data_IF_498477199106
#
_entry.id   IF_498477199106
#
_cell.length_a   1.000
_cell.length_b   1.000
_cell.length_c   1.000
_cell.angle_alpha   90.00
_cell.angle_beta   90.00
_cell.angle_gamma   90.00
#
_symmetry.space_group_name_H-M   'P 1'
#
loop_
_entity.id
_entity.type
_entity.pdbx_description
1 polymer ?
#
# COMPACT_ATOMS: atom_id res chain seq x y z
N UNK A 1 -15.87 6.04 -55.58
CA UNK A 1 -16.64 7.82 -55.72
C UNK A 1 -15.92 8.35 -54.11
N UNK A 2 -15.24 9.37 -54.15
CA UNK A 2 -15.30 10.19 -52.56
C UNK A 2 -16.61 10.33 -52.32
N UNK A 3 -16.85 10.26 -51.45
CA UNK A 3 -18.11 10.85 -50.71
C UNK A 3 -17.80 11.80 -49.49
N UNK A 4 -18.52 13.08 -49.66
CA UNK A 4 -18.15 13.68 -48.60
C UNK A 4 -18.65 13.10 -47.05
N UNK A 5 -17.96 13.49 -46.35
CA UNK A 5 -17.89 13.38 -44.71
C UNK A 5 -19.70 13.95 -44.42
N UNK A 6 -19.20 15.25 -44.43
CA UNK A 6 -20.05 15.52 -43.83
C UNK A 6 -21.92 15.20 -44.69
N UNK A 7 -21.93 14.65 -45.77
CA UNK A 7 -23.31 13.80 -46.01
C UNK A 7 -23.04 13.09 -45.83
N UNK A 8 -22.25 11.93 -45.71
CA UNK A 8 -22.50 10.81 -44.55
C UNK A 8 -22.72 11.07 -43.20
N UNK A 9 -22.49 12.34 -42.45
CA UNK A 9 -22.47 12.34 -40.72
C UNK A 9 -24.23 13.46 -41.60
N UNK A 10 -24.75 13.95 -42.00
CA UNK A 10 -25.62 15.16 -42.11
C UNK A 10 -26.87 14.73 -41.23
N UNK A 11 -27.08 13.16 -40.17
CA UNK A 11 -27.89 13.39 -39.16
C UNK A 11 -27.61 14.18 -37.87
N UNK A 12 -26.57 13.59 -37.58
CA UNK A 12 -25.46 14.51 -36.60
C UNK A 12 -25.01 15.82 -36.29
N UNK A 13 -25.64 16.42 -34.99
CA UNK A 13 -25.22 17.74 -34.75
C UNK A 13 -23.97 18.17 -34.14
N UNK A 14 -23.30 18.80 -35.37
CA UNK A 14 -21.58 18.69 -34.84
C UNK A 14 -21.46 20.09 -34.21
N UNK A 15 -20.53 20.74 -33.47
CA UNK A 15 -19.94 21.82 -33.38
C UNK A 15 -19.55 22.83 -34.54
N UNK A 16 -19.82 23.96 -34.84
CA UNK A 16 -19.21 24.58 -35.84
C UNK A 16 -17.49 23.96 -36.38
N UNK A 17 -16.33 24.11 -35.27
CA UNK A 17 -16.11 23.74 -35.86
C UNK A 17 -15.36 22.34 -36.39
N UNK A 18 -16.32 21.32 -36.13
CA UNK A 18 -16.14 20.07 -36.60
C UNK A 18 -16.78 19.77 -37.95
N UNK A 19 -18.30 21.03 -37.99
CA UNK A 19 -18.86 21.13 -39.66
C UNK A 19 -17.51 21.52 -40.77
N UNK A 20 -16.48 22.54 -40.01
CA UNK A 20 -16.10 23.18 -41.07
C UNK A 20 -14.71 22.10 -41.55
N UNK A 21 -14.42 21.29 -40.90
CA UNK A 21 -13.40 20.00 -40.91
C UNK A 21 -14.11 19.40 -41.89
N UNK A 22 -15.84 18.75 -41.41
CA UNK A 22 -16.39 18.01 -42.12
C UNK A 22 -16.26 18.21 -43.65
N UNK A 23 -16.49 19.87 -43.82
CA UNK A 23 -16.73 20.12 -45.23
C UNK A 23 -15.78 19.64 -46.28
N UNK A 24 -14.59 19.61 -45.92
CA UNK A 24 -13.34 19.60 -46.78
C UNK A 24 -12.84 18.12 -46.62
N UNK A 25 -13.22 16.90 -45.83
CA UNK A 25 -13.11 15.68 -46.02
C UNK A 25 -14.06 14.64 -46.24
N UNK A 26 -12.96 14.44 -47.50
CA UNK A 26 -13.77 13.26 -48.11
C UNK A 26 -13.63 11.80 -47.80
N UNK A 27 -14.72 10.57 -47.63
CA UNK A 27 -13.83 9.46 -47.60
C UNK A 27 -13.96 8.59 -48.88
N UNK A 28 -12.60 8.19 -48.81
CA UNK A 28 -11.69 7.83 -49.92
C UNK A 28 -12.08 5.85 -49.57
N UNK A 29 -12.38 5.52 -48.48
CA UNK A 29 -12.31 3.92 -48.73
C UNK A 29 -12.60 3.78 -47.09
N UNK A 30 -13.59 2.52 -47.19
CA UNK A 30 -13.94 2.36 -45.78
C UNK A 30 -13.88 0.45 -45.60
N UNK A 31 -13.01 0.46 -44.98
CA UNK A 31 -12.57 -1.21 -44.78
C UNK A 31 -13.51 -1.59 -43.37
N UNK A 32 -14.00 -2.95 -43.58
CA UNK A 32 -14.39 -3.30 -42.27
C UNK A 32 -14.12 -4.81 -42.33
N UNK A 33 -13.06 -4.66 -40.98
CA UNK A 33 -12.23 -5.98 -40.73
C UNK A 33 -13.47 -6.81 -39.70
N UNK A 34 -14.33 -7.76 -39.88
CA UNK A 34 -15.22 -8.42 -39.41
C UNK A 34 -14.56 -9.01 -37.47
N UNK A 35 -13.24 -9.84 -38.35
CA UNK A 35 -12.10 -10.66 -37.66
C UNK A 35 -11.85 -9.91 -36.38
N UNK A 36 -11.27 -8.86 -36.73
CA UNK A 36 -10.52 -7.72 -36.06
C UNK A 36 -11.32 -6.86 -35.10
N UNK A 37 -12.90 -6.96 -35.70
CA UNK A 37 -13.75 -5.67 -34.92
C UNK A 37 -12.54 -4.37 -35.07
N UNK A 38 -12.39 -4.24 -36.55
CA UNK A 38 -11.89 -2.50 -36.46
C UNK A 38 -12.69 -2.26 -38.40
N UNK A 39 -12.72 -0.66 -38.09
CA UNK A 39 -13.21 0.07 -39.22
C UNK A 39 -11.94 0.84 -39.30
N UNK A 40 -11.54 0.24 -40.94
CA UNK A 40 -10.39 1.84 -41.68
C UNK A 40 -11.17 2.30 -42.11
N UNK A 41 -10.76 3.82 -41.76
CA UNK A 41 -11.65 4.90 -42.75
C UNK A 41 -10.24 5.81 -43.05
N UNK A 42 -10.29 5.87 -44.27
CA UNK A 42 -9.35 6.52 -45.69
C UNK A 42 -10.11 7.72 -45.90
N UNK A 43 -9.73 9.37 -45.18
CA UNK A 43 -10.18 10.04 -45.28
C UNK A 43 -9.33 10.99 -46.09
N UNK A 44 -9.78 11.58 -47.14
CA UNK A 44 -8.61 12.46 -48.10
C UNK A 44 -9.13 14.12 -47.43
N UNK A 45 -8.70 14.93 -47.17
CA UNK A 45 -8.77 16.65 -47.15
C UNK A 45 -7.90 17.50 -48.11
N UNK A 46 -8.96 18.23 -48.33
CA UNK A 46 -8.55 19.42 -49.35
C UNK A 46 -7.77 20.17 -48.75
N UNK A 47 -7.79 20.62 -47.10
CA UNK A 47 -7.13 21.32 -46.51
C UNK A 47 -5.95 20.70 -45.54
N UNK A 48 -5.22 20.94 -45.07
CA UNK A 48 -4.15 20.41 -44.36
C UNK A 48 -4.58 20.61 -42.26
N UNK A 49 -4.88 19.18 -41.79
CA UNK A 49 -5.90 19.93 -40.78
C UNK A 49 -4.51 19.68 -39.13
N UNK A 50 -4.71 20.76 -38.44
CA UNK A 50 -3.46 20.35 -37.39
C UNK A 50 -3.74 19.61 -36.29
N UNK A 51 -2.94 19.50 -35.67
CA UNK A 51 -2.71 18.11 -34.79
C UNK A 51 -4.23 18.21 -33.62
N UNK A 52 -4.86 19.56 -33.32
CA UNK A 52 -5.73 19.59 -32.56
C UNK A 52 -7.11 19.37 -33.12
N UNK A 53 -6.98 19.65 -34.47
CA UNK A 53 -8.00 19.87 -35.25
C UNK A 53 -8.52 17.67 -35.84
N UNK A 54 -6.86 16.86 -35.68
CA UNK A 54 -7.18 15.39 -36.13
C UNK A 54 -7.32 14.96 -35.02
N UNK A 55 -6.94 15.18 -34.39
CA UNK A 55 -7.57 14.73 -32.52
C UNK A 55 -9.27 14.97 -32.28
N UNK A 56 -9.49 16.03 -32.74
CA UNK A 56 -11.07 16.44 -32.49
C UNK A 56 -11.59 15.73 -33.65
N UNK A 57 -11.26 15.14 -34.60
CA UNK A 57 -11.77 14.60 -35.48
C UNK A 57 -12.14 12.93 -35.78
N UNK A 58 -10.84 12.77 -34.79
CA UNK A 58 -10.90 11.26 -34.41
C UNK A 58 -11.90 10.65 -33.50
N UNK A 59 -11.75 11.72 -32.43
CA UNK A 59 -12.11 11.37 -31.43
C UNK A 59 -14.22 11.17 -31.48
N UNK A 60 -14.52 12.47 -32.24
CA UNK A 60 -15.96 12.77 -32.70
C UNK A 60 -16.10 11.59 -33.49
N UNK A 61 -15.52 11.21 -34.67
CA UNK A 61 -15.53 9.58 -35.14
C UNK A 61 -15.73 8.56 -34.49
N UNK A 62 -15.10 8.27 -33.81
CA UNK A 62 -15.23 7.14 -32.51
C UNK A 62 -16.60 7.38 -31.63
N UNK A 63 -16.90 8.11 -31.28
CA UNK A 63 -18.04 8.61 -30.62
C UNK A 63 -19.24 8.19 -31.61
N UNK A 64 -19.12 8.11 -32.93
CA UNK A 64 -20.54 7.77 -34.12
C UNK A 64 -20.35 5.98 -34.20
N UNK A 65 -19.28 5.62 -33.91
CA UNK A 65 -19.36 3.98 -34.56
C UNK A 65 -19.89 3.26 -33.44
N UNK A 66 -20.93 2.36 -34.08
CA UNK A 66 -21.95 1.72 -33.26
C UNK A 66 -21.27 0.56 -32.59
N UNK A 67 -20.70 0.49 -31.23
CA UNK A 67 -19.54 -0.85 -30.44
C UNK A 67 -18.18 -0.80 -30.75
N UNK A 68 -17.60 -2.01 -29.92
CA UNK A 68 -16.26 -1.80 -29.67
C UNK A 68 -15.10 -1.62 -30.46
N UNK A 69 -15.48 -1.11 -31.62
CA UNK A 69 -14.48 -1.29 -32.95
C UNK A 69 -13.64 -0.17 -32.92
N UNK A 70 -12.40 -0.48 -33.02
CA UNK A 70 -11.34 0.30 -33.43
C UNK A 70 -11.31 1.21 -34.67
N UNK A 71 -11.34 2.13 -34.55
CA UNK A 71 -11.15 3.42 -35.65
C UNK A 71 -9.76 3.46 -35.94
N UNK A 72 -9.63 2.94 -37.30
CA UNK A 72 -8.33 3.45 -37.79
C UNK A 72 -8.38 4.59 -38.43
N UNK A 73 -8.02 5.73 -39.02
CA UNK A 73 -8.13 7.19 -39.79
C UNK A 73 -7.07 7.22 -40.44
N UNK A 74 -6.93 7.38 -42.00
CA UNK A 74 -5.71 7.59 -42.55
C UNK A 74 -6.21 8.84 -42.87
N UNK A 75 -5.35 9.60 -43.07
CA UNK A 75 -5.79 10.97 -43.59
C UNK A 75 -4.52 11.55 -44.78
N UNK A 76 -5.04 11.24 -45.97
CA UNK A 76 -4.51 11.61 -46.93
C UNK A 76 -4.42 13.15 -47.09
N UNK A 77 -3.68 14.23 -46.73
CA UNK A 77 -2.90 15.78 -47.07
C UNK A 77 -2.52 16.06 -48.63
N UNK A 78 -2.92 17.27 -49.06
CA UNK A 78 -2.55 17.93 -49.86
C UNK A 78 -1.20 17.94 -49.39
N UNK A 79 -0.49 18.02 -50.34
CA UNK A 79 1.28 18.06 -50.20
C UNK A 79 1.71 19.61 -49.60
N UNK A 80 2.01 19.83 -48.10
CA UNK A 80 3.64 20.45 -47.83
C UNK A 80 4.02 19.74 -46.98
N UNK A 81 5.53 19.24 -47.41
CA UNK A 81 6.17 18.75 -46.40
C UNK A 81 6.01 19.08 -45.56
N UNK A 82 5.48 19.00 -43.93
CA UNK A 82 6.41 19.02 -42.51
C UNK A 82 7.86 18.93 -42.64
N UNK A 83 8.24 19.83 -41.84
CA UNK A 83 10.25 20.31 -42.05
C UNK A 83 10.41 18.65 -40.74
N UNK A 84 9.61 18.53 -39.57
CA UNK A 84 9.65 17.67 -38.53
C UNK A 84 8.54 16.99 -38.25
N UNK A 85 8.29 15.78 -37.74
CA UNK A 85 7.12 15.12 -36.96
C UNK A 85 6.78 16.04 -36.21
N UNK A 86 5.46 16.02 -35.71
CA UNK A 86 5.05 16.59 -34.42
C UNK A 86 4.78 15.52 -33.30
N UNK A 87 5.98 16.23 -32.20
CA UNK A 87 6.10 15.61 -31.33
C UNK A 87 4.44 15.02 -30.07
N UNK A 88 3.96 16.15 -30.05
CA UNK A 88 2.58 16.22 -29.57
C UNK A 88 1.92 15.42 -29.45
N UNK A 89 1.62 15.15 -31.16
CA UNK A 89 0.72 14.15 -31.95
C UNK A 89 0.83 12.73 -32.33
N UNK A 90 2.48 12.47 -31.76
CA UNK A 90 2.78 10.71 -31.55
C UNK A 90 2.84 10.80 -30.06
N UNK A 91 2.81 11.91 -29.27
CA UNK A 91 2.87 11.14 -28.06
C UNK A 91 1.46 10.87 -27.68
N UNK A 92 0.34 11.43 -28.40
CA UNK A 92 -0.77 11.33 -28.73
C UNK A 92 -1.43 10.13 -28.90
N UNK A 93 -0.76 9.42 -30.07
CA UNK A 93 -0.94 7.97 -30.51
C UNK A 93 -0.43 7.02 -29.79
N UNK A 94 0.74 7.33 -29.42
CA UNK A 94 1.45 6.08 -28.06
C UNK A 94 0.87 5.76 -27.19
N UNK A 95 -0.02 7.24 -26.25
CA UNK A 95 -0.69 6.93 -25.03
C UNK A 95 -2.07 6.34 -25.40
N UNK A 96 -2.34 6.49 -26.92
CA UNK A 96 -4.08 5.94 -27.31
C UNK A 96 -3.85 4.31 -27.52
N UNK A 97 -2.37 4.17 -28.06
CA UNK A 97 -2.19 2.24 -28.47
C UNK A 97 -1.73 2.00 -27.03
N UNK A 98 -1.11 2.58 -26.44
CA UNK A 98 -0.23 1.79 -24.90
C UNK A 98 -1.26 2.97 -23.20
N UNK A 99 -2.11 2.91 -23.14
CA UNK A 99 -2.16 3.25 -22.02
C UNK A 99 -1.31 3.69 -20.65
N UNK A 100 -0.46 2.93 -20.48
CA UNK A 100 0.51 2.53 -19.35
C UNK A 100 1.21 3.56 -19.32
N UNK A 101 1.71 4.41 -20.04
CA UNK A 101 2.36 5.08 -20.98
C UNK A 101 2.05 6.30 -20.30
N UNK A 102 0.69 6.85 -20.28
CA UNK A 102 0.22 7.90 -19.81
C UNK A 102 0.83 8.42 -18.23
N UNK A 103 0.85 7.82 -17.68
CA UNK A 103 1.47 8.51 -16.33
C UNK A 103 2.84 9.11 -16.28
N UNK A 104 4.04 8.78 -17.28
CA UNK A 104 5.21 9.13 -17.39
C UNK A 104 5.22 9.79 -18.88
N UNK A 105 4.53 9.52 -20.01
CA UNK A 105 4.67 9.90 -21.04
C UNK A 105 5.04 11.71 -21.18
N UNK A 106 4.29 12.56 -20.37
CA UNK A 106 4.97 13.69 -20.21
C UNK A 106 6.45 14.14 -19.69
N UNK A 107 6.90 13.16 -18.96
CA UNK A 107 8.17 13.48 -18.17
C UNK A 107 9.13 12.51 -19.43
N UNK A 108 8.97 12.39 -21.17
CA UNK A 108 9.91 11.86 -21.04
C UNK A 108 10.40 13.16 -22.60
N UNK A 109 11.67 13.25 -22.47
CA UNK A 109 12.17 14.35 -23.66
C UNK A 109 12.13 13.43 -25.08
N UNK A 110 11.94 14.24 -26.02
CA UNK A 110 11.69 13.67 -27.32
C UNK A 110 12.82 14.79 -28.72
N UNK A 111 13.96 14.42 -28.90
CA UNK A 111 14.40 14.91 -29.56
C UNK A 111 14.54 14.16 -31.15
N UNK A 112 14.59 15.62 -31.98
CA UNK A 112 14.23 15.15 -33.62
C UNK A 112 15.61 16.19 -34.13
N UNK A 113 16.40 15.39 -34.93
CA UNK A 113 17.34 15.19 -35.42
C UNK A 113 17.79 15.26 -36.92
N UNK A 114 17.71 15.13 -38.06
CA UNK A 114 18.02 15.03 -38.93
C UNK A 114 17.74 13.60 -39.54
N UNK A 115 16.44 13.29 -39.67
CA UNK A 115 15.40 12.04 -39.61
C UNK A 115 15.51 10.93 -38.59
N UNK A 116 16.13 11.01 -37.53
CA UNK A 116 16.32 10.54 -36.52
C UNK A 116 15.17 11.52 -35.36
N UNK A 117 14.24 10.43 -34.87
CA UNK A 117 13.69 10.86 -33.44
C UNK A 117 14.00 10.04 -32.10
N UNK A 118 14.79 10.28 -30.87
CA UNK A 118 15.32 9.89 -29.85
C UNK A 118 14.44 10.04 -28.84
N UNK A 119 14.22 9.22 -27.93
CA UNK A 119 12.97 9.83 -26.87
C UNK A 119 14.06 9.02 -25.69
N UNK A 120 13.89 10.17 -24.72
CA UNK A 120 14.76 9.69 -23.51
C UNK A 120 13.27 9.25 -22.56
N UNK A 121 13.49 8.00 -22.02
CA UNK A 121 12.72 7.33 -21.09
C UNK A 121 13.42 7.28 -19.91
N UNK A 122 12.87 7.14 -18.93
CA UNK A 122 13.06 8.09 -17.24
C UNK A 122 14.14 6.92 -16.53
N UNK A 123 13.72 5.82 -16.78
CA UNK A 123 13.49 4.25 -16.35
C UNK A 123 14.04 2.83 -17.18
N UNK A 124 14.96 2.28 -17.31
CA UNK A 124 14.99 0.43 -17.44
C UNK A 124 13.76 -0.30 -17.56
N UNK A 125 12.96 0.20 -16.57
CA UNK A 125 11.51 -0.49 -16.91
C UNK A 125 10.47 -0.26 -18.41
N UNK A 126 10.02 1.39 -18.14
CA UNK A 126 9.83 1.96 -19.43
C UNK A 126 10.53 1.36 -20.53
N UNK A 127 12.24 1.17 -20.53
CA UNK A 127 12.65 0.73 -21.89
C UNK A 127 12.36 -0.58 -22.38
N UNK A 128 12.36 -1.27 -21.34
CA UNK A 128 11.90 -2.85 -21.53
C UNK A 128 10.46 -3.13 -22.14
N UNK A 129 9.63 -2.06 -21.32
CA UNK A 129 7.96 -1.83 -21.61
C UNK A 129 7.77 -1.80 -23.55
N UNK A 130 8.34 -0.79 -23.88
CA UNK A 130 8.39 0.08 -24.63
C UNK A 130 9.08 -0.52 -26.35
N UNK A 131 10.02 -1.61 -25.66
CA UNK A 131 11.00 -2.57 -26.40
C UNK A 131 9.96 -4.03 -26.78
N UNK A 132 9.90 -4.39 -25.82
CA UNK A 132 8.86 -5.67 -25.95
C UNK A 132 7.71 -5.24 -26.64
N UNK A 133 7.61 -4.04 -27.09
CA UNK A 133 5.99 -4.01 -27.83
C UNK A 133 5.98 -3.27 -28.97
N UNK A 134 7.73 -3.34 -29.86
CA UNK A 134 7.94 -2.72 -30.99
C UNK A 134 7.32 -1.89 -31.01
N UNK A 135 7.45 -0.68 -30.30
CA UNK A 135 7.25 0.76 -30.27
C UNK A 135 7.98 1.57 -31.36
N UNK A 136 9.53 1.51 -31.53
CA UNK A 136 10.08 2.00 -32.56
C UNK A 136 9.41 2.13 -33.64
N UNK A 137 9.18 0.46 -34.21
CA UNK A 137 8.67 0.35 -35.57
C UNK A 137 7.15 0.68 -35.56
N UNK A 138 6.28 0.80 -34.55
CA UNK A 138 4.97 1.41 -34.31
C UNK A 138 5.37 3.15 -34.96
N UNK A 139 6.33 3.88 -34.08
CA UNK A 139 6.40 5.22 -34.39
C UNK A 139 6.92 5.36 -35.78
N UNK A 140 8.05 4.83 -35.91
CA UNK A 140 8.38 4.94 -37.63
C UNK A 140 7.23 5.01 -38.75
N UNK A 141 6.29 3.89 -38.34
CA UNK A 141 4.98 3.81 -39.11
C UNK A 141 4.07 4.71 -38.97
N UNK A 142 4.53 5.36 -38.11
CA UNK A 142 3.25 6.23 -37.54
C UNK A 142 3.45 8.02 -38.24
N UNK A 143 4.66 8.03 -38.52
CA UNK A 143 5.46 9.52 -38.59
C UNK A 143 5.47 9.12 -40.28
N UNK A 144 6.01 7.83 -40.87
CA UNK A 144 5.64 8.12 -42.52
C UNK A 144 4.03 8.04 -42.82
N UNK A 145 3.39 7.68 -42.34
CA UNK A 145 1.95 7.53 -42.53
C UNK A 145 0.94 8.82 -42.57
N UNK A 146 1.37 9.20 -41.33
CA UNK A 146 0.85 10.88 -41.12
C UNK A 146 1.55 12.02 -41.72
N UNK A 147 2.51 12.16 -41.69
CA UNK A 147 3.89 12.85 -41.86
C UNK A 147 4.42 12.85 -43.43
N UNK A 148 4.57 11.63 -43.61
CA UNK A 148 5.15 11.42 -45.20
C UNK A 148 6.77 11.18 -45.38
N UNK A 149 7.36 11.60 -43.74
CA UNK A 149 9.02 11.55 -43.45
C UNK A 149 9.55 9.87 -43.41
N UNK A 150 11.00 9.93 -43.69
CA UNK A 150 11.14 8.82 -43.48
C UNK A 150 11.94 9.01 -41.95
N UNK A 151 11.47 8.43 -41.12
CA UNK A 151 12.50 8.71 -39.70
C UNK A 151 12.90 7.31 -39.00
N UNK A 152 14.37 7.76 -38.04
CA UNK A 152 14.54 6.03 -37.72
C UNK A 152 14.42 6.88 -36.40
N UNK A 153 13.58 5.63 -35.22
CA UNK A 153 13.19 5.98 -33.73
C UNK A 153 14.08 4.99 -32.93
N UNK A 154 15.04 5.71 -31.83
CA UNK A 154 15.64 5.58 -30.97
C UNK A 154 15.11 5.55 -29.38
N UNK A 155 15.10 4.16 -28.42
CA UNK A 155 14.91 4.85 -27.17
C UNK A 155 16.15 4.72 -26.34
N UNK A 156 16.64 5.74 -25.70
CA UNK A 156 17.70 6.04 -24.48
C UNK A 156 17.07 6.16 -23.71
N UNK A 157 17.63 5.95 -22.40
CA UNK A 157 17.67 6.18 -20.72
C UNK A 157 18.36 7.35 -20.71
N UNK A 158 17.74 8.62 -19.90
CA UNK A 158 18.61 9.80 -19.87
C UNK A 158 18.80 9.54 -18.24
N UNK A 159 20.22 9.24 -18.53
CA UNK A 159 21.21 9.08 -17.09
C UNK A 159 21.71 10.59 -16.81
N UNK A 160 20.76 11.39 -15.99
CA UNK A 160 21.34 12.29 -14.99
C UNK A 160 22.26 11.44 -14.02
N UNK A 161 23.38 11.82 -13.92
CA UNK A 161 24.71 11.68 -13.02
C UNK A 161 24.14 12.10 -11.92
N UNK A 162 23.14 11.65 -10.89
CA UNK A 162 23.29 11.70 -9.36
C UNK A 162 23.34 10.72 -8.50
N UNK A 163 24.37 9.31 -8.44
CA UNK A 163 24.24 8.60 -7.68
C UNK A 163 24.03 8.50 -6.27
N UNK A 164 22.12 8.83 -6.44
CA UNK A 164 21.27 8.59 -5.15
C UNK A 164 21.00 6.67 -5.49
N UNK A 165 21.77 6.06 -3.82
CA UNK A 165 21.69 4.70 -3.93
C UNK A 165 20.20 3.64 -4.23
N UNK A 166 20.27 2.93 -4.68
CA UNK A 166 18.73 2.31 -5.29
C UNK A 166 18.20 1.53 -3.92
N UNK A 167 16.80 1.74 -4.39
CA UNK A 167 16.51 1.69 -3.35
C UNK A 167 16.73 0.32 -2.26
N UNK A 168 17.24 -0.35 -3.05
CA UNK A 168 17.96 -1.55 -2.57
C UNK A 168 18.55 -1.59 -1.70
N UNK A 169 19.83 -0.67 -1.97
CA UNK A 169 20.87 -0.28 -1.02
C UNK A 169 20.38 1.01 0.24
N UNK A 170 19.41 1.28 -0.31
CA UNK A 170 18.86 2.03 1.16
C UNK A 170 17.64 1.09 1.84
N UNK A 171 17.18 0.29 1.40
CA UNK A 171 16.48 -0.71 2.02
C UNK A 171 17.38 -1.87 3.07
N UNK A 172 18.45 -1.92 2.06
CA UNK A 172 19.65 -3.09 2.46
C UNK A 172 20.56 -1.80 3.88
N UNK A 173 20.65 -0.66 3.56
CA UNK A 173 21.29 0.29 4.72
C UNK A 173 20.29 0.20 6.22
N UNK A 174 18.85 0.79 5.46
CA UNK A 174 17.71 0.90 6.47
C UNK A 174 17.56 -0.69 8.12
N UNK A 175 17.99 -1.79 7.04
CA UNK A 175 17.48 -2.63 7.70
C UNK A 175 18.71 -2.80 8.55
N UNK A 176 19.98 -3.06 8.36
CA UNK A 176 21.30 -3.18 8.63
C UNK A 176 21.28 -2.08 9.79
N UNK A 177 21.04 -0.55 10.22
CA UNK A 177 20.20 -0.13 10.66
C UNK A 177 19.63 -0.28 11.66
N UNK A 178 18.80 -1.12 11.72
CA UNK A 178 17.74 -1.58 12.54
C UNK A 178 17.90 -2.93 13.17
N UNK A 179 18.52 -3.89 12.65
CA UNK A 179 18.98 -5.11 12.91
C UNK A 179 20.43 -4.66 13.96
N UNK A 180 21.38 -3.60 13.55
CA UNK A 180 22.36 -3.38 14.36
C UNK A 180 21.89 -2.79 15.90
N UNK A 181 20.68 -2.05 16.04
CA UNK A 181 19.46 -1.46 17.03
C UNK A 181 18.81 -2.03 18.12
N UNK A 182 18.37 -3.34 17.03
CA UNK A 182 17.43 -4.59 18.14
C UNK A 182 18.65 -5.57 18.52
N UNK A 183 20.31 -5.45 17.88
CA UNK A 183 21.01 -6.53 18.94
C UNK A 183 21.69 -5.74 19.48
N UNK A 184 22.02 -4.34 19.19
CA UNK A 184 22.85 -3.49 20.27
C UNK A 184 21.36 -3.92 21.62
N UNK A 185 19.93 -3.46 21.65
CA UNK A 185 19.13 -3.80 22.98
C UNK A 185 18.83 -5.12 22.77
N UNK A 186 19.44 -6.45 22.72
CA UNK A 186 19.32 -7.63 22.85
C UNK A 186 20.93 -7.84 23.23
N UNK A 187 21.86 -6.91 23.27
CA UNK A 187 22.80 -7.37 24.12
C UNK A 187 22.78 -8.01 25.20
N UNK A 188 23.62 -9.47 25.87
CA UNK A 188 23.32 -9.47 27.15
C UNK A 188 24.03 -9.08 28.19
N UNK A 189 23.46 -8.52 28.70
CA UNK A 189 23.77 -8.15 30.22
C UNK A 189 24.10 -9.01 30.89
N UNK A 190 25.80 -9.36 30.81
CA UNK A 190 26.87 -10.07 31.73
C UNK A 190 26.58 -10.22 33.14
N UNK A 191 26.12 -11.90 33.55
CA UNK A 191 25.96 -11.94 34.85
C UNK A 191 26.67 -11.50 35.94
N UNK A 192 26.31 -10.93 37.05
CA UNK A 192 26.79 -11.14 38.16
C UNK A 192 27.87 -11.84 38.79
N UNK A 193 28.80 -10.93 39.70
CA UNK A 193 29.17 -11.74 40.69
C UNK A 193 28.37 -11.90 41.82
N UNK A 194 29.10 -13.03 42.58
CA UNK A 194 28.26 -13.30 44.00
C UNK A 194 27.90 -12.49 44.90
N UNK A 195 27.03 -12.07 45.71
CA UNK A 195 26.91 -11.81 47.06
C UNK A 195 26.03 -12.45 47.21
N UNK A 196 25.90 -13.30 48.41
CA UNK A 196 24.90 -14.61 49.18
C UNK A 196 24.18 -13.43 50.35
N UNK A 197 22.71 -13.32 50.13
CA UNK A 197 21.75 -13.13 51.22
C UNK A 197 20.39 -13.67 50.96
N UNK A 198 20.23 -14.72 52.03
CA UNK A 198 19.40 -15.32 53.05
C UNK A 198 18.03 -14.64 52.66
N UNK A 199 17.26 -15.80 51.54
CA UNK A 199 15.62 -16.32 52.68
C UNK A 199 14.62 -14.99 52.24
N UNK A 200 13.56 -15.54 51.39
CA UNK A 200 12.34 -15.55 51.73
C UNK A 200 11.43 -16.33 50.66
N UNK A 201 10.69 -17.68 50.91
CA UNK A 201 10.16 -18.10 50.25
C UNK A 201 8.54 -17.40 49.72
N UNK A 202 8.83 -16.75 48.86
CA UNK A 202 8.05 -16.28 48.46
C UNK A 202 7.11 -16.72 47.17
N UNK A 203 5.43 -17.30 46.98
CA UNK A 203 4.96 -17.76 45.53
C UNK A 203 5.31 -16.99 44.59
N UNK A 204 6.45 -17.37 43.64
CA UNK A 204 6.60 -16.70 42.79
C UNK A 204 5.41 -15.92 41.73
N UNK A 205 4.27 -16.01 41.82
CA UNK A 205 3.23 -15.57 41.23
C UNK A 205 2.57 -14.14 41.91
N UNK A 206 3.03 -13.93 43.42
CA UNK A 206 2.84 -12.99 44.10
C UNK A 206 4.34 -11.64 43.79
N UNK A 207 3.62 -10.33 43.21
CA UNK A 207 4.65 -10.01 42.60
C UNK A 207 4.38 -8.73 43.70
N UNK A 208 3.42 -8.05 44.72
CA UNK A 208 3.17 -7.12 45.57
C UNK A 208 2.41 -7.71 46.22
N UNK A 209 2.08 -7.61 47.47
CA UNK A 209 1.13 -7.61 48.39
C UNK A 209 1.32 -9.25 48.85
N UNK A 210 -0.16 -9.78 49.33
CA UNK A 210 -1.06 -10.60 49.14
C UNK A 210 -1.66 -11.52 48.53
N UNK A 211 -1.85 -13.02 48.39
CA UNK A 211 -2.28 -13.86 47.07
C UNK A 211 -3.70 -13.21 47.48
N UNK A 212 -3.82 -12.82 46.08
CA UNK A 212 -4.86 -12.61 45.70
C UNK A 212 -6.19 -13.43 45.60
N UNK A 213 -7.26 -13.57 46.55
CA UNK A 213 -8.32 -14.65 45.77
C UNK A 213 -9.85 -13.98 46.06
N UNK A 214 -10.23 -14.81 45.13
CA UNK A 214 -11.70 -14.26 44.25
C UNK A 214 -11.99 -14.28 43.01
N UNK A 215 -12.88 -14.13 42.24
CA UNK A 215 -13.42 -13.67 40.90
C UNK A 215 -12.83 -12.41 40.76
N UNK A 216 -12.20 -12.15 39.28
CA UNK A 216 -12.14 -10.80 38.46
C UNK A 216 -13.37 -10.00 38.37
N UNK A 217 -13.97 -8.67 38.75
CA UNK A 217 -14.52 -8.08 37.83
C UNK A 217 -13.85 -7.16 36.74
N UNK A 218 -15.31 -7.87 35.76
CA UNK A 218 -14.93 -7.03 34.95
C UNK A 218 -14.37 -5.51 34.60
N UNK A 219 -13.77 -5.08 34.01
CA UNK A 219 -13.08 -3.44 33.89
C UNK A 219 -14.19 -2.35 33.65
N UNK A 220 -14.94 -2.96 32.82
CA UNK A 220 -16.26 -1.96 32.14
C UNK A 220 -17.65 -1.92 33.03
N UNK A 221 -17.55 -2.92 34.32
CA UNK A 221 -18.29 -2.80 35.48
C UNK A 221 -18.05 -1.36 36.41
N UNK A 222 -16.69 -1.21 36.53
CA UNK A 222 -16.19 0.36 37.43
C UNK A 222 -17.06 1.33 36.24
N UNK A 223 -17.89 2.07 37.37
CA UNK A 223 -18.35 3.09 37.40
C UNK A 223 -18.24 4.35 38.10
N UNK A 224 -18.26 4.01 39.83
CA UNK A 224 -18.18 4.58 40.47
C UNK A 224 -16.44 4.44 41.47
N UNK A 225 -16.56 5.24 42.54
CA UNK A 225 -15.63 4.67 43.66
C UNK A 225 -15.79 3.38 44.54
N UNK A 226 -15.15 2.39 44.60
CA UNK A 226 -15.33 1.35 45.29
C UNK A 226 -13.89 0.89 46.12
N UNK A 227 -14.38 0.76 47.13
CA UNK A 227 -13.58 0.48 48.59
C UNK A 227 -12.62 -0.82 48.65
N UNK A 228 -12.94 -1.95 47.78
CA UNK A 228 -11.96 -2.54 47.07
C UNK A 228 -12.52 -3.53 46.04
N UNK A 229 -11.99 -3.72 44.94
CA UNK A 229 -12.32 -4.38 43.80
C UNK A 229 -11.14 -5.29 43.51
N UNK A 230 -10.96 -6.31 42.84
CA UNK A 230 -10.50 -7.37 42.09
C UNK A 230 -10.27 -7.23 40.59
N UNK A 231 -9.12 -6.55 39.67
CA UNK A 231 -9.37 -6.71 38.50
C UNK A 231 -8.45 -7.36 37.75
N UNK A 232 -8.86 -8.50 36.49
CA UNK A 232 -7.85 -8.74 35.93
C UNK A 232 -7.68 -8.32 34.55
N UNK A 233 -6.44 -8.01 34.35
CA UNK A 233 -5.98 -7.62 32.89
C UNK A 233 -4.81 -7.56 32.34
N UNK A 234 -4.85 -7.17 31.29
CA UNK A 234 -3.16 -7.22 30.22
C UNK A 234 -2.26 -5.48 30.58
N UNK A 235 -1.61 -5.57 30.90
CA UNK A 235 -0.48 -4.60 31.10
C UNK A 235 -0.05 -3.73 30.34
N UNK A 236 -0.20 -2.11 29.78
CA UNK A 236 0.38 -1.47 28.83
C UNK A 236 1.08 -0.38 29.65
N UNK A 237 1.87 0.75 28.88
CA UNK A 237 1.54 2.29 29.00
C UNK A 237 2.42 1.93 30.73
N UNK A 238 3.33 1.52 30.83
CA UNK A 238 4.49 1.35 32.38
C UNK A 238 4.74 2.18 32.15
N UNK A 239 4.73 3.17 33.29
CA UNK A 239 5.64 4.43 33.73
C UNK A 239 6.05 4.28 35.11
N UNK A 240 7.15 4.47 35.39
CA UNK A 240 8.01 4.89 36.46
C UNK A 240 8.39 6.25 36.82
N UNK A 241 7.99 6.74 38.18
CA UNK A 241 8.11 8.21 38.37
C UNK A 241 9.00 8.47 39.74
N UNK A 242 10.05 9.18 40.02
CA UNK A 242 10.77 9.31 41.57
C UNK A 242 9.59 10.75 41.70
N UNK A 243 9.50 10.52 42.88
CA UNK A 243 8.74 11.19 43.48
C UNK A 243 9.65 12.60 44.01
N UNK A 244 9.51 13.98 45.06
CA UNK A 244 10.25 14.73 45.35
C UNK A 244 11.15 13.99 47.28
N UNK A 245 10.37 13.35 47.38
CA UNK A 245 10.07 12.44 48.97
C UNK A 245 11.28 11.40 48.34
N UNK A 246 11.62 10.92 47.66
CA UNK A 246 12.52 9.72 47.31
C UNK A 246 11.62 8.99 47.04
N UNK A 247 10.18 8.43 47.33
CA UNK A 247 9.10 7.62 47.07
C UNK A 247 9.02 7.61 45.90
N UNK A 248 8.92 6.66 44.90
CA UNK A 248 8.72 5.98 43.76
C UNK A 248 7.23 5.70 43.51
N UNK A 249 6.74 6.32 42.49
CA UNK A 249 5.19 5.93 42.09
C UNK A 249 5.45 5.50 40.52
N UNK A 250 4.50 3.71 40.60
CA UNK A 250 4.91 3.07 39.38
C UNK A 250 2.95 3.06 39.08
N UNK A 251 3.08 4.07 37.72
CA UNK A 251 1.84 3.72 36.79
C UNK A 251 1.98 3.25 35.59
N UNK A 252 1.03 2.55 35.32
CA UNK A 252 0.23 1.41 34.31
C UNK A 252 -1.36 1.39 34.35
N UNK A 253 -1.33 1.00 32.79
CA UNK A 253 -2.49 0.88 32.52
C UNK A 253 -3.15 -0.80 32.48
N UNK A 254 -4.39 -1.16 32.89
CA UNK A 254 -4.59 -2.44 32.34
C UNK A 254 -6.04 -2.59 31.43
N UNK A 255 -5.78 -3.35 30.67
CA UNK A 255 -7.28 -3.76 29.88
C UNK A 255 -7.83 -5.11 30.15
N UNK A 256 -9.01 -5.38 30.00
CA UNK A 256 -9.53 -7.24 29.99
C UNK A 256 -9.88 -7.09 28.71
N UNK A 257 -10.59 -6.09 27.71
CA UNK A 257 -10.27 -6.11 26.25
C UNK A 257 -12.23 -5.56 26.80
N UNK A 258 -12.71 -5.55 27.68
CA UNK A 258 -14.06 -4.75 27.87
C UNK A 258 -13.96 -3.45 27.91
N UNK A 259 -12.81 -2.75 29.00
CA UNK A 259 -12.67 -1.74 28.92
C UNK A 259 -10.89 -1.67 29.41
N UNK A 260 -10.77 -0.27 30.07
CA UNK A 260 -9.01 -0.07 30.40
C UNK A 260 -9.23 0.86 31.52
N UNK A 261 -8.42 0.76 32.51
CA UNK A 261 -8.33 1.34 34.21
C UNK A 261 -6.86 1.73 34.30
N UNK A 262 -6.25 2.74 34.14
CA UNK A 262 -4.92 3.18 35.28
C UNK A 262 -4.91 2.57 36.83
N UNK A 263 -3.93 2.75 36.61
CA UNK A 263 -3.02 1.71 38.24
C UNK A 263 -2.26 2.51 38.56
N UNK A 264 -2.17 2.67 39.69
CA UNK A 264 -1.07 3.44 40.65
C UNK A 264 -0.43 2.57 42.04
N UNK A 265 0.63 2.70 42.16
CA UNK A 265 1.41 2.18 43.16
C UNK A 265 2.37 3.08 43.83
N UNK A 266 1.96 3.80 44.88
CA UNK A 266 3.45 4.15 45.43
C UNK A 266 4.38 3.17 46.45
N UNK A 267 5.38 2.94 45.59
CA UNK A 267 6.40 2.36 46.36
C UNK A 267 7.56 3.50 47.31
N UNK A 268 8.19 2.52 48.51
CA UNK A 268 8.97 2.98 49.09
C UNK A 268 10.09 2.93 48.23
N UNK A 269 11.44 4.22 49.03
CA UNK A 269 12.72 4.08 48.29
C UNK A 269 13.38 2.42 48.17
N UNK A 270 13.16 1.23 49.23
CA UNK A 270 14.07 0.43 48.86
C UNK A 270 13.25 -0.37 48.04
N UNK A 271 12.11 -0.25 47.61
CA UNK A 271 10.96 -1.30 46.66
C UNK A 271 11.75 -1.37 45.32
N UNK A 272 12.44 -2.01 44.83
CA UNK A 272 13.25 -2.12 43.69
C UNK A 272 12.53 -3.37 42.71
N UNK A 273 12.05 -3.89 43.19
CA UNK A 273 11.83 -5.54 42.85
C UNK A 273 10.50 -5.42 42.13
N UNK A 274 9.41 -4.31 42.74
CA UNK A 274 8.15 -4.10 42.13
C UNK A 274 8.21 -3.96 40.51
N UNK A 275 8.74 -2.72 40.76
CA UNK A 275 8.87 -2.09 39.01
C UNK A 275 9.23 -3.16 38.07
N UNK A 276 10.48 -3.80 38.61
CA UNK A 276 11.00 -5.23 37.59
C UNK A 276 10.48 -6.15 36.86
N UNK A 277 9.47 -6.18 37.81
CA UNK A 277 8.82 -7.52 37.92
C UNK A 277 7.52 -7.12 36.93
N UNK A 278 6.64 -6.31 36.99
CA UNK A 278 5.81 -5.56 35.96
C UNK A 278 6.05 -5.24 34.64
N UNK A 279 5.35 -6.03 33.79
CA UNK A 279 6.17 -5.72 32.55
C UNK A 279 4.92 -5.25 31.15
N UNK A 280 5.08 -4.25 30.59
CA UNK A 280 3.94 -4.62 29.42
C UNK A 280 3.79 -5.51 28.69
N UNK A 281 2.57 -6.35 28.16
CA UNK A 281 1.68 -7.65 27.74
C UNK A 281 1.51 -8.38 28.89
N UNK A 282 2.10 -8.55 29.73
CA UNK A 282 1.85 -9.06 31.08
C UNK A 282 0.22 -9.20 31.38
N UNK A 283 -0.20 -10.31 31.88
CA UNK A 283 -1.67 -10.66 32.59
C UNK A 283 -1.35 -10.20 34.19
N UNK A 284 -2.23 -9.82 35.08
CA UNK A 284 -1.66 -9.73 36.32
C UNK A 284 -3.28 -9.23 36.55
N UNK A 285 -3.42 -9.74 38.18
CA UNK A 285 -4.71 -9.81 38.84
C UNK A 285 -4.30 -8.30 40.12
N UNK A 286 -4.80 -7.70 40.03
CA UNK A 286 -4.60 -6.73 41.58
C UNK A 286 -6.13 -6.23 42.40
N UNK A 287 -5.51 -6.14 43.06
CA UNK A 287 -6.81 -5.49 44.14
C UNK A 287 -6.26 -4.36 45.04
N UNK A 288 -7.19 -3.57 44.58
CA UNK A 288 -7.57 -2.15 45.85
C UNK A 288 -8.21 -1.61 45.47
N UNK A 289 -8.70 -0.46 46.37
CA UNK A 289 -9.94 0.48 46.14
C UNK A 289 -9.79 1.06 44.85
N UNK A 290 -10.78 1.92 43.81
CA UNK A 290 -10.88 2.64 42.94
C UNK A 290 -11.22 4.03 43.16
N UNK A 291 -10.61 5.25 42.71
CA UNK A 291 -10.45 6.26 43.33
C UNK A 291 -10.82 7.21 42.26
N UNK A 292 -11.50 8.68 42.78
CA UNK A 292 -10.97 9.26 41.67
C UNK A 292 -9.65 10.08 41.90
N UNK A 293 -9.10 9.53 40.81
CA UNK A 293 -7.88 10.84 41.02
C UNK A 293 -7.66 12.05 40.46
N UNK A 294 -7.74 13.19 41.41
CA UNK A 294 -7.66 14.65 41.02
C UNK A 294 -6.38 15.24 39.48
N UNK A 295 -5.42 14.22 39.63
CA UNK A 295 -4.28 14.83 38.88
C UNK A 295 -4.70 14.59 37.48
N UNK A 296 -5.00 13.20 37.33
CA UNK A 296 -5.65 12.41 35.98
C UNK A 296 -7.06 12.52 35.95
N UNK A 297 -7.87 12.90 36.51
CA UNK A 297 -9.55 13.22 36.37
C UNK A 297 -10.50 12.40 35.95
N UNK A 298 -9.60 10.83 36.53
CA UNK A 298 -10.05 9.67 36.08
C UNK A 298 -10.05 8.82 37.40
N UNK A 299 -11.29 8.12 36.89
CA UNK A 299 -11.24 6.44 37.81
C UNK A 299 -9.89 6.01 38.36
N UNK A 300 -8.98 5.55 39.18
CA UNK A 300 -7.96 5.19 39.53
C UNK A 300 -7.94 3.97 40.42
N UNK A 301 -7.20 2.66 39.83
CA UNK A 301 -7.37 1.76 40.72
C UNK A 301 -6.18 1.66 41.60
N UNK A 302 -5.83 2.35 42.99
CA UNK A 302 -5.10 1.99 43.88
C UNK A 302 -4.12 0.87 43.89
N UNK A 303 -3.36 0.22 43.93
CA UNK A 303 -3.42 -1.35 43.62
C UNK A 303 -2.63 -1.62 45.69
N UNK A 304 -2.95 -2.42 45.67
CA UNK A 304 -2.08 -3.00 47.78
C UNK A 304 -1.34 -3.86 47.04
N UNK A 305 -2.13 -5.06 46.22
CA UNK A 305 -1.16 -6.58 45.52
C UNK A 305 -1.60 -6.60 44.13
N UNK A 306 -0.62 -6.90 43.75
CA UNK A 306 -0.85 -7.39 42.37
C UNK A 306 0.00 -8.85 42.08
N UNK A 307 -0.62 -9.68 41.71
CA UNK A 307 -0.62 -11.16 41.58
C UNK A 307 -0.11 -11.03 39.49
N UNK A 308 0.94 -11.79 39.25
CA UNK A 308 0.63 -12.61 37.98
C UNK A 308 -0.18 -13.58 38.23
N UNK A 309 -0.67 -12.97 36.85
CA UNK A 309 -1.92 -13.97 36.19
C UNK A 309 -1.96 -14.53 34.69
N UNK A 310 -2.10 -16.11 34.93
CA UNK A 310 -1.98 -16.93 33.48
C UNK A 310 -2.91 -16.68 32.34
N UNK A 311 -2.50 -15.99 31.08
CA UNK A 311 -2.95 -15.86 29.83
C UNK A 311 -3.61 -17.07 29.31
N UNK A 312 -5.15 -16.80 29.80
CA UNK A 312 -5.81 -17.81 28.33
C UNK A 312 -5.77 -16.85 26.62
N UNK A 313 -5.19 -17.81 26.71
CA UNK A 313 -5.10 -17.38 25.30
C UNK A 313 -5.75 -18.36 24.32
N UNK A 314 -6.99 -17.61 23.38
CA UNK A 314 -7.04 -19.08 22.63
C UNK A 314 -6.09 -20.46 21.85
N UNK A 315 -7.02 -21.29 22.09
CA UNK A 315 -5.75 -21.96 21.82
C UNK A 315 -6.44 -23.35 20.38
N UNK A 316 -6.07 -23.82 19.73
CA UNK A 316 -6.08 -24.20 18.64
C UNK A 316 -6.46 -26.00 18.78
N UNK A 317 -7.36 -26.71 18.88
CA UNK A 317 -6.96 -28.03 20.06
C UNK A 317 -7.29 -28.75 18.69
N UNK A 318 -7.37 -28.94 17.43
CA UNK A 318 -7.64 -29.52 16.33
C UNK A 318 -6.88 -30.18 15.83
N UNK A 319 -7.00 -31.72 15.71
CA UNK A 319 -5.68 -33.09 15.52
C UNK A 319 -4.76 -32.10 14.05
N UNK A 320 -6.21 -32.16 12.94
CA UNK A 320 -5.56 -31.41 11.88
C UNK A 320 -5.82 -29.94 11.84
N UNK A 321 -4.64 -29.23 11.55
CA UNK A 321 -4.63 -28.17 11.62
C UNK A 321 -5.16 -27.02 10.45
N UNK A 322 -5.29 -25.90 10.64
CA UNK A 322 -5.90 -25.23 9.31
C UNK A 322 -5.19 -24.52 8.72
N UNK A 323 -5.16 -24.10 7.62
CA UNK A 323 -4.57 -23.03 6.82
C UNK A 323 -5.34 -21.75 7.00
N UNK A 324 -4.98 -20.56 7.03
CA UNK A 324 -5.56 -19.39 7.29
C UNK A 324 -5.20 -18.87 5.21
N UNK A 325 -6.47 -18.74 4.47
CA UNK A 325 -6.65 -18.66 3.15
C UNK A 325 -6.76 -17.10 2.64
N UNK A 326 -7.79 -16.65 3.60
CA UNK A 326 -8.24 -15.02 3.00
C UNK A 326 -7.95 -14.18 4.51
N UNK A 327 -7.10 -13.28 4.75
CA UNK A 327 -6.71 -12.49 5.44
C UNK A 327 -6.15 -11.04 5.18
N UNK A 328 -6.42 -10.00 6.01
CA UNK A 328 -6.27 -8.67 6.00
C UNK A 328 -5.30 -8.05 6.72
N UNK A 329 -4.64 -7.64 6.79
CA UNK A 329 -3.33 -6.71 7.66
C UNK A 329 -3.69 -5.33 7.42
N UNK A 330 -2.83 -4.68 8.63
CA UNK A 330 -3.41 -3.27 8.55
C UNK A 330 -2.62 -1.99 7.30
N UNK A 331 -2.41 -3.10 6.53
CA UNK A 331 -2.06 -1.88 5.13
C UNK A 331 -3.48 -2.56 3.97
N UNK A 332 -4.13 -3.17 4.50
CA UNK A 332 -5.62 -3.08 4.20
C UNK A 332 -6.34 -2.34 4.62
N UNK A 333 -6.09 -0.66 3.94
CA UNK A 333 -6.67 0.88 4.14
C UNK A 333 -7.69 0.73 5.05
N UNK A 334 -7.72 1.10 6.17
CA UNK A 334 -9.30 1.56 7.38
C UNK A 334 -10.42 0.01 7.13
N UNK A 335 -9.62 -1.18 7.07
CA UNK A 335 -10.01 -2.02 6.98
C UNK A 335 -9.73 -3.14 8.17
N UNK A 336 -8.59 -3.39 8.08
CA UNK A 336 -7.81 -4.08 9.66
C UNK A 336 -7.15 -3.11 10.10
N UNK A 337 -6.66 -3.86 11.40
CA UNK A 337 -6.24 -3.17 12.61
C UNK A 337 -5.06 -3.96 13.20
N UNK A 338 -4.60 -5.48 12.51
CA UNK A 338 -3.99 -6.07 13.08
C UNK A 338 -2.62 -6.15 12.09
N UNK A 339 -1.61 -6.71 12.95
CA UNK A 339 -0.25 -6.50 11.96
C UNK A 339 0.17 -7.90 11.38
N UNK A 340 1.02 -7.90 10.34
CA UNK A 340 1.15 -8.83 9.84
C UNK A 340 2.09 -9.91 10.92
N UNK A 341 3.03 -9.26 11.22
CA UNK A 341 4.01 -10.34 12.23
C UNK A 341 2.69 -10.78 13.57
N UNK A 342 2.11 -9.73 14.11
CA UNK A 342 1.21 -10.77 15.12
C UNK A 342 0.18 -11.85 14.76
N UNK A 343 -0.46 -11.68 13.13
CA UNK A 343 -0.95 -12.57 12.97
C UNK A 343 -0.01 -13.83 12.55
N UNK A 344 0.81 -14.16 11.77
CA UNK A 344 1.63 -15.27 11.85
C UNK A 344 2.29 -15.47 12.78
N UNK A 345 2.84 -15.01 13.83
CA UNK A 345 2.98 -14.90 15.50
C UNK A 345 2.17 -16.28 16.02
N UNK A 346 0.52 -15.69 15.99
CA UNK A 346 -0.35 -16.60 16.08
C UNK A 346 -1.03 -17.62 15.51
N UNK A 347 -0.60 -18.09 13.98
CA UNK A 347 -0.84 -19.00 13.42
C UNK A 347 0.04 -20.23 13.71
N UNK A 348 1.14 -19.68 14.01
CA UNK A 348 2.71 -20.68 14.34
C UNK A 348 2.25 -21.24 15.74
N UNK A 349 1.91 -20.64 16.64
CA UNK A 349 1.41 -20.42 17.83
C UNK A 349 0.26 -21.66 17.81
N UNK A 350 -0.48 -21.41 17.30
CA UNK A 350 -1.79 -22.54 16.60
C UNK A 350 -1.23 -23.68 16.19
N UNK A 351 -0.21 -23.70 15.49
CA UNK A 351 0.68 -24.77 14.84
C UNK A 351 0.18 -24.78 13.05
N UNK A 352 -0.69 -23.61 12.85
CA UNK A 352 -0.86 -23.80 11.40
C UNK A 352 0.51 -24.13 10.28
N UNK A 353 -0.01 -24.96 9.63
CA UNK A 353 1.24 -25.16 8.55
C UNK A 353 1.56 -24.05 7.41
N UNK A 354 0.92 -23.37 7.12
CA UNK A 354 0.89 -22.13 6.50
C UNK A 354 0.03 -20.83 6.92
N UNK A 355 -0.28 -19.73 6.43
CA UNK A 355 -0.81 -18.94 6.68
C UNK A 355 -1.16 -18.02 5.07
N UNK A 356 -1.88 -17.18 4.49
CA UNK A 356 -1.59 -16.29 3.80
C UNK A 356 -1.83 -14.90 3.83
N UNK A 357 -1.96 -14.01 3.25
CA UNK A 357 -1.82 -12.33 3.39
C UNK A 357 -2.09 -11.98 1.65
N UNK A 358 -4.08 -11.17 2.33
CA UNK A 358 -4.35 -10.96 0.70
C UNK A 358 -5.02 -9.88 1.22
N UNK A 359 -4.09 -8.62 1.40
CA UNK A 359 -5.07 -7.21 1.52
C UNK A 359 -5.72 -6.67 0.52
N UNK A 360 -6.51 -5.44 0.38
CA UNK A 360 -7.47 -5.00 -0.38
C UNK A 360 -6.68 -3.99 -1.49
N UNK A 361 -6.54 -4.79 -2.81
CA UNK A 361 -5.71 -4.31 -3.81
C UNK A 361 -4.27 -4.08 -4.23
N UNK A 362 -3.39 -4.54 -2.59
CA UNK A 362 -2.02 -4.32 -2.52
C UNK A 362 -1.30 -5.35 -1.54
N UNK A 363 -0.19 -5.14 -1.92
CA UNK A 363 1.06 -6.10 -1.32
C UNK A 363 1.87 -5.49 -0.16
N UNK A 364 1.55 -4.31 -0.08
CA UNK A 364 2.30 -3.41 1.02
C UNK A 364 3.06 -4.35 1.94
N UNK A 365 2.29 -5.01 2.98
CA UNK A 365 2.51 -6.07 3.90
C UNK A 365 3.72 -7.18 3.73
N UNK A 366 3.73 -7.79 2.50
CA UNK A 366 4.95 -8.38 2.17
C UNK A 366 6.12 -8.76 2.53
N UNK A 367 6.76 -7.36 2.73
CA UNK A 367 7.97 -7.38 3.99
C UNK A 367 8.33 -8.06 5.06
N UNK A 368 6.70 -7.41 5.82
CA UNK A 368 7.22 -7.26 7.19
C UNK A 368 6.49 -9.50 7.61
N UNK A 369 5.68 -9.71 6.43
CA UNK A 369 5.34 -10.95 6.57
C UNK A 369 5.84 -11.60 6.21
N UNK A 370 6.87 -11.55 5.13
CA UNK A 370 8.39 -12.37 4.99
C UNK A 370 9.09 -12.61 6.64
N UNK A 371 9.33 -11.82 6.64
CA UNK A 371 10.49 -11.19 8.07
C UNK A 371 10.30 -12.41 9.27
N UNK A 372 8.46 -11.90 9.44
CA UNK A 372 7.90 -12.58 10.58
C UNK A 372 7.57 -13.85 10.33
N UNK A 373 7.57 -14.47 8.58
CA UNK A 373 7.13 -15.99 8.90
C UNK A 373 8.20 -16.89 8.66
N UNK A 374 9.47 -16.25 8.19
CA UNK A 374 11.15 -16.57 8.05
C UNK A 374 11.10 -17.16 9.58
N UNK A 375 10.64 -16.06 10.72
CA UNK A 375 11.33 -16.08 12.07
C UNK A 375 10.49 -17.11 12.66
N UNK A 376 8.88 -17.19 12.43
CA UNK A 376 8.10 -18.46 13.17
C UNK A 376 7.85 -19.27 12.26
N UNK A 377 9.14 -19.84 11.19
CA UNK A 377 9.22 -20.94 10.71
C UNK A 377 7.81 -21.49 10.31
N UNK A 378 6.78 -20.61 9.50
CA UNK A 378 5.39 -21.13 9.09
C UNK A 378 5.61 -20.69 7.90
N UNK A 379 5.30 -21.32 6.79
CA UNK A 379 4.74 -21.54 5.12
C UNK A 379 3.80 -20.09 4.69
N UNK A 380 4.65 -18.98 4.46
CA UNK A 380 3.76 -17.51 3.58
C UNK A 380 3.26 -17.83 2.43
N UNK A 381 2.01 -17.38 2.41
CA UNK A 381 1.36 -17.93 1.30
C UNK A 381 1.02 -16.34 0.81
N UNK A 382 1.48 -15.57 -0.61
CA UNK A 382 1.42 -14.27 -0.77
C UNK A 382 0.37 -14.23 -1.72
N UNK A 383 -0.38 -13.43 -1.56
CA UNK A 383 -2.07 -13.27 -1.98
C UNK A 383 -2.28 -11.43 -2.29
N UNK A 384 -3.49 -11.45 -2.94
CA UNK A 384 -4.22 -10.47 -2.94
C UNK A 384 -5.61 -10.53 -2.98
N UNK A 385 -6.66 -9.51 -2.36
CA UNK A 385 -7.76 -9.81 -2.19
C UNK A 385 -7.64 -8.53 -3.60
N UNK A 386 -8.25 -9.02 -4.77
CA UNK A 386 -8.53 -7.73 -6.17
C UNK A 386 -9.73 -8.00 -6.79
N UNK A 387 -9.98 -6.35 -6.67
CA UNK A 387 -11.53 -5.98 -7.35
C UNK A 387 -11.61 -5.90 -8.69
N UNK A 388 -12.01 -6.93 -8.84
CA UNK A 388 -12.54 -7.98 -10.37
C UNK A 388 -14.04 -7.17 -10.89
N UNK A 389 -14.06 -6.42 -11.82
CA UNK A 389 -15.18 -5.81 -13.02
C UNK A 389 -14.70 -6.42 -13.90
N UNK A 390 -16.39 -7.10 -13.84
CA UNK A 390 -16.61 -7.50 -15.75
C UNK A 390 -17.57 -6.40 -16.16
N UNK A 391 -16.12 -5.93 -17.05
CA UNK A 391 -16.88 -4.99 -18.09
C UNK A 391 -14.95 -4.69 -19.26
N UNK A 392 -15.64 -4.89 -20.52
CA UNK A 392 -14.67 -4.24 -21.67
C UNK A 392 -14.64 -2.66 -21.88
N UNK A 393 -14.68 -2.18 -20.36
CA UNK A 393 -14.38 -0.20 -19.98
C UNK A 393 -13.86 -0.63 -18.87
N UNK A 394 -13.01 0.35 -18.86
CA UNK A 394 -12.10 0.80 -17.71
C UNK A 394 -13.18 1.62 -16.37
N UNK A 395 -12.64 1.12 -14.90
CA UNK A 395 -13.22 1.86 -13.88
C UNK A 395 -12.61 3.22 -13.97
N UNK A 396 -13.15 3.96 -14.14
CA UNK A 396 -12.94 5.59 -13.59
C UNK A 396 -12.11 6.02 -12.31
#
# INVERSE_FOLDING_TARGET
MAVSLFDVLYKHKFNNDLQEIFKHAQVVRVVVSVARRQWKLQLKNHRQLTSEEIIKLKSALAALTPGPVLLEIDLQSSRMPFEQPDTEFLKAELAHRFPVVRGWLNNTQWQCEEGCLTIYLPDEVSLELLKGRECELFLQNCIKSNFGLDYTVHLEIKQEAAAEPSWCEMQDQLERALWEKLAAEQAPAQKENSGAASGNSGDENIILGRAIKGDAKPIKEIQEEERTVVLRGKVFDLELKQLKSGRQILTFNITDYTDSIEVKKFLDEDDTKTPERVKNGQWVVIRGPVQYDKFSQELTLMAYDINLAETTVRQDQAEEKRVELHLHTKMSTMDSVCSAADIIKQAAAWGHPAVAVTDHGVVQAFPEAYAAAKKAGIHLIYGVEATLSMTALPLY
#
